data_IF_810610562592
#
_entry.id   IF_810610562592
#
_cell.length_a   1.000
_cell.length_b   1.000
_cell.length_c   1.000
_cell.angle_alpha   90.00
_cell.angle_beta   90.00
_cell.angle_gamma   90.00
#
_symmetry.space_group_name_H-M   'P 1'
#
loop_
_entity.id
_entity.type
_entity.pdbx_description
1 polymer ?
#
# COMPACT_ATOMS: atom_id res chain seq x y z
N UNK A 1 -10.14 44.99 20.74
CA UNK A 1 -11.29 45.09 19.51
C UNK A 1 -11.57 43.67 19.20
N UNK A 2 -12.99 43.06 19.95
CA UNK A 2 -14.05 43.74 20.80
C UNK A 2 -15.05 42.59 20.78
N UNK A 3 -15.56 42.40 22.02
CA UNK A 3 -16.66 41.45 22.67
C UNK A 3 -17.96 41.82 22.41
N UNK A 4 -18.56 41.20 21.71
CA UNK A 4 -20.23 41.22 21.19
C UNK A 4 -21.07 39.73 21.60
N UNK A 5 -22.05 40.14 22.17
CA UNK A 5 -22.98 39.12 23.28
C UNK A 5 -24.46 39.34 22.79
N UNK A 6 -25.17 38.20 22.41
CA UNK A 6 -26.92 38.53 22.34
C UNK A 6 -27.34 38.69 21.66
N UNK A 7 -28.51 38.24 21.18
CA UNK A 7 -30.38 38.10 21.49
C UNK A 7 -30.90 36.94 20.66
N UNK A 8 -31.64 36.07 21.00
CA UNK A 8 -33.02 36.03 21.71
C UNK A 8 -33.96 36.34 20.90
N UNK A 9 -35.23 35.77 20.75
CA UNK A 9 -36.55 35.54 20.94
C UNK A 9 -37.09 34.13 20.04
N UNK A 10 -37.61 33.58 21.10
CA UNK A 10 -38.97 33.97 21.95
C UNK A 10 -40.90 33.53 20.81
N UNK A 11 -41.00 32.38 20.55
CA UNK A 11 -41.81 31.46 21.48
C UNK A 11 -43.61 32.08 21.46
N UNK A 12 -44.41 31.78 21.65
CA UNK A 12 -45.14 30.03 21.95
C UNK A 12 -46.00 30.17 21.49
N UNK A 13 -47.11 28.75 21.64
CA UNK A 13 -48.51 28.84 22.02
C UNK A 13 -48.51 27.62 23.47
N UNK A 14 -48.90 27.55 24.28
CA UNK A 14 -49.02 27.18 25.75
C UNK A 14 -50.46 27.64 25.27
N UNK A 15 -51.58 26.36 26.02
CA UNK A 15 -52.78 26.17 26.29
C UNK A 15 -52.84 25.71 27.60
N UNK A 16 -53.17 26.14 28.41
CA UNK A 16 -53.39 26.30 29.67
C UNK A 16 -54.46 25.87 30.35
N UNK A 17 -55.71 25.50 31.01
CA UNK A 17 -56.69 25.16 31.76
C UNK A 17 -56.26 24.67 32.53
N UNK A 18 -56.57 25.06 34.17
CA UNK A 18 -56.54 24.55 35.26
C UNK A 18 -58.05 24.44 35.78
N UNK A 19 -58.26 23.49 36.76
CA UNK A 19 -59.03 23.10 37.86
C UNK A 19 -58.78 22.74 39.23
N UNK A 20 -59.06 23.27 40.29
CA UNK A 20 -58.22 23.06 41.33
C UNK A 20 -59.45 22.26 42.48
N UNK A 21 -58.90 21.95 43.06
CA UNK A 21 -59.68 21.47 44.78
C UNK A 21 -61.15 20.92 45.00
N UNK A 22 -61.38 20.40 45.97
CA UNK A 22 -62.25 19.69 46.76
C UNK A 22 -63.72 19.46 46.77
N UNK A 23 -64.33 18.44 47.58
CA UNK A 23 -64.77 17.98 48.49
C UNK A 23 -65.07 16.76 48.67
N UNK A 24 -65.14 16.40 50.04
CA UNK A 24 -66.38 15.50 51.03
C UNK A 24 -67.03 14.30 50.26
N UNK A 25 -66.83 12.58 51.11
CA UNK A 25 -67.46 12.27 51.34
C UNK A 25 -68.66 11.31 51.00
N UNK A 26 -68.58 9.92 51.12
CA UNK A 26 -69.67 9.46 51.26
C UNK A 26 -69.45 7.52 50.46
N UNK A 27 -70.01 6.23 51.26
CA UNK A 27 -69.03 5.29 51.14
C UNK A 27 -69.26 4.40 49.80
N UNK A 28 -68.70 4.16 49.49
CA UNK A 28 -68.15 2.81 48.59
C UNK A 28 -68.05 1.63 49.08
N UNK A 29 -68.95 0.77 48.79
CA UNK A 29 -68.50 -0.99 49.63
C UNK A 29 -66.89 -1.67 48.46
N UNK A 30 -66.26 -2.18 49.54
CA UNK A 30 -64.85 -3.01 49.39
C UNK A 30 -65.59 -4.16 48.07
N UNK A 31 -64.70 -3.74 47.06
CA UNK A 31 -64.70 -4.88 45.96
C UNK A 31 -62.94 -5.13 45.82
N UNK A 32 -62.60 -6.15 46.32
CA UNK A 32 -61.40 -6.91 46.05
C UNK A 32 -61.05 -6.98 45.07
N UNK A 33 -59.91 -6.55 43.49
CA UNK A 33 -58.96 -7.87 42.68
C UNK A 33 -57.73 -6.78 43.18
N UNK A 34 -57.17 -7.25 43.57
CA UNK A 34 -55.78 -7.14 43.74
C UNK A 34 -54.73 -6.47 42.64
N UNK A 35 -54.25 -5.15 43.05
CA UNK A 35 -53.35 -5.20 42.25
C UNK A 35 -52.02 -6.08 43.26
N UNK A 36 -51.42 -7.16 42.86
CA UNK A 36 -50.29 -8.00 43.04
C UNK A 36 -49.27 -7.13 42.87
N UNK A 37 -48.04 -7.50 43.61
CA UNK A 37 -46.69 -6.66 43.56
C UNK A 37 -45.89 -6.74 42.84
N UNK A 38 -45.76 -5.59 41.78
CA UNK A 38 -44.96 -5.77 40.51
C UNK A 38 -43.86 -6.48 41.27
N UNK A 39 -43.29 -7.62 41.09
CA UNK A 39 -42.29 -8.39 41.69
C UNK A 39 -41.10 -7.74 41.47
N UNK A 40 -40.15 -7.65 42.45
CA UNK A 40 -38.65 -6.73 42.45
C UNK A 40 -37.98 -7.97 42.15
N UNK A 41 -38.17 -9.00 42.52
CA UNK A 41 -37.84 -10.17 42.39
C UNK A 41 -37.20 -10.41 40.62
N UNK A 42 -38.13 -10.13 39.71
CA UNK A 42 -38.04 -10.42 38.35
C UNK A 42 -37.52 -9.24 37.59
N UNK A 43 -37.55 -8.16 38.26
CA UNK A 43 -36.33 -7.22 37.70
C UNK A 43 -34.88 -7.24 37.91
N UNK A 44 -34.48 -7.85 39.34
CA UNK A 44 -33.36 -8.05 39.50
C UNK A 44 -32.85 -9.14 38.55
N UNK A 45 -33.29 -10.38 38.30
CA UNK A 45 -32.92 -11.24 37.57
C UNK A 45 -32.78 -10.65 35.99
N UNK A 46 -33.77 -10.27 35.52
CA UNK A 46 -33.75 -9.18 34.51
C UNK A 46 -31.91 -8.60 34.24
N UNK A 47 -32.02 -7.86 35.40
CA UNK A 47 -30.64 -7.19 34.93
C UNK A 47 -29.60 -7.56 35.63
N UNK A 48 -29.44 -8.87 36.34
CA UNK A 48 -28.62 -9.72 36.24
C UNK A 48 -28.09 -9.95 35.13
N UNK A 49 -28.80 -11.20 34.45
CA UNK A 49 -29.08 -10.99 32.54
C UNK A 49 -28.09 -10.21 31.77
N UNK A 50 -28.94 -9.03 32.18
CA UNK A 50 -28.57 -7.79 31.10
C UNK A 50 -27.07 -7.59 30.92
N UNK A 51 -26.86 -7.77 33.04
CA UNK A 51 -24.99 -7.16 32.97
C UNK A 51 -24.62 -8.28 32.64
N UNK A 52 -24.56 -9.63 32.64
CA UNK A 52 -23.54 -10.66 32.37
C UNK A 52 -23.69 -10.62 31.23
N UNK A 53 -24.98 -10.52 29.64
CA UNK A 53 -24.62 -10.49 28.63
C UNK A 53 -23.25 -9.17 28.11
N UNK A 54 -23.95 -8.10 28.88
CA UNK A 54 -23.14 -6.43 28.71
C UNK A 54 -21.66 -7.36 29.00
N UNK A 55 -21.16 -7.68 30.30
CA UNK A 55 -19.66 -7.99 31.12
C UNK A 55 -19.41 -9.37 29.37
N UNK A 56 -20.14 -9.98 29.16
CA UNK A 56 -19.56 -11.11 28.13
C UNK A 56 -19.45 -10.27 26.76
N UNK A 57 -20.17 -9.21 26.28
CA UNK A 57 -19.81 -8.23 25.25
C UNK A 57 -18.65 -7.87 25.27
N UNK A 58 -18.25 -7.29 26.24
CA UNK A 58 -17.44 -6.08 25.88
C UNK A 58 -16.20 -6.58 26.42
N UNK A 59 -16.00 -7.81 27.09
CA UNK A 59 -14.62 -8.69 27.68
C UNK A 59 -14.54 -9.71 26.21
N UNK A 60 -15.57 -9.87 24.93
CA UNK A 60 -14.87 -10.38 23.64
C UNK A 60 -14.70 -9.09 22.84
N UNK A 61 -15.59 -7.95 23.01
CA UNK A 61 -14.55 -6.40 22.17
C UNK A 61 -13.79 -6.41 22.61
N UNK A 62 -13.16 -5.92 23.62
CA UNK A 62 -11.56 -5.99 24.61
C UNK A 62 -10.48 -6.75 23.92
N UNK A 63 -11.14 -8.23 24.07
CA UNK A 63 -10.08 -9.06 23.14
C UNK A 63 -10.13 -9.08 21.71
N UNK A 64 -10.82 -8.81 21.23
CA UNK A 64 -11.14 -8.41 19.39
C UNK A 64 -9.85 -7.25 19.06
N UNK A 65 -10.21 -6.23 20.13
CA UNK A 65 -9.57 -5.07 20.29
C UNK A 65 -8.00 -5.44 20.44
N UNK A 66 -7.47 -6.12 21.24
CA UNK A 66 -6.36 -6.46 21.60
C UNK A 66 -5.72 -7.18 20.32
N UNK A 67 -6.31 -8.35 19.77
CA UNK A 67 -5.61 -8.97 18.53
C UNK A 67 -6.02 -8.70 17.69
N UNK A 68 -6.18 -7.12 17.28
CA UNK A 68 -6.56 -6.87 15.73
C UNK A 68 -5.24 -5.19 16.30
N UNK A 69 -5.14 -4.49 17.23
CA UNK A 69 -3.82 -3.91 17.81
C UNK A 69 -2.68 -4.76 17.54
N UNK A 70 -2.62 -5.99 18.30
CA UNK A 70 -1.32 -7.00 17.72
C UNK A 70 -1.34 -7.28 16.31
N UNK A 71 -2.32 -7.25 15.41
CA UNK A 71 -1.86 -7.92 14.23
C UNK A 71 -1.54 -6.54 13.24
N UNK A 72 -1.75 -5.24 14.02
CA UNK A 72 -1.05 -4.26 12.94
C UNK A 72 -0.11 -3.40 13.44
N UNK A 73 0.44 -3.86 14.70
CA UNK A 73 1.11 -3.05 15.55
C UNK A 73 2.76 -3.82 15.27
N UNK A 74 3.85 -3.32 15.06
CA UNK A 74 5.14 -3.91 14.64
C UNK A 74 5.48 -4.55 16.01
N UNK A 75 6.61 -5.49 15.82
CA UNK A 75 6.76 -6.64 17.01
C UNK A 75 7.64 -5.53 17.96
N UNK A 76 7.48 -5.88 19.32
CA UNK A 76 8.09 -5.10 20.34
C UNK A 76 9.73 -5.63 20.37
N UNK A 77 10.28 -6.88 20.11
CA UNK A 77 11.50 -7.10 19.88
C UNK A 77 12.30 -6.11 19.58
N UNK A 78 13.50 -6.00 20.03
CA UNK A 78 14.82 -5.35 19.22
C UNK A 78 15.08 -5.25 18.00
N UNK A 79 15.06 -4.20 17.37
CA UNK A 79 15.81 -4.17 15.58
C UNK A 79 17.13 -4.82 15.27
N UNK A 80 16.91 -5.68 14.55
CA UNK A 80 17.93 -6.60 14.27
C UNK A 80 18.85 -5.75 13.47
N UNK A 81 18.66 -4.49 12.42
CA UNK A 81 19.26 -3.85 12.14
C UNK A 81 19.63 -2.47 13.30
N UNK A 82 20.85 -1.79 12.94
CA UNK A 82 20.92 -0.70 13.34
C UNK A 82 20.01 0.61 13.06
N UNK A 83 19.89 1.57 13.83
CA UNK A 83 19.60 3.20 13.54
C UNK A 83 19.58 3.08 12.32
N UNK A 84 19.35 4.01 11.54
CA UNK A 84 19.53 4.14 10.50
C UNK A 84 20.62 4.04 9.15
N UNK A 85 20.25 2.39 9.21
CA UNK A 85 21.48 1.41 8.77
C UNK A 85 21.35 1.32 7.21
N UNK A 86 20.29 2.40 6.51
CA UNK A 86 20.17 2.53 5.13
C UNK A 86 21.13 4.05 4.52
N UNK A 87 21.17 4.78 5.78
CA UNK A 87 21.78 6.08 5.44
C UNK A 87 22.87 6.25 4.54
N UNK A 88 23.38 7.15 3.75
CA UNK A 88 24.38 7.34 3.31
C UNK A 88 26.00 7.58 3.94
N UNK A 89 25.59 8.01 5.27
CA UNK A 89 26.69 7.72 6.79
C UNK A 89 26.94 6.19 7.00
N UNK A 90 25.80 5.54 7.13
CA UNK A 90 26.34 4.40 8.01
C UNK A 90 26.54 3.06 6.86
N UNK A 91 26.20 3.24 5.80
CA UNK A 91 26.32 2.56 4.83
C UNK A 91 26.51 2.86 2.98
N UNK A 92 27.47 3.59 2.70
CA UNK A 92 27.71 4.19 1.80
C UNK A 92 27.63 3.69 -0.02
N UNK A 93 28.26 2.65 0.69
CA UNK A 93 28.38 1.51 -0.82
C UNK A 93 26.96 0.45 -1.28
N UNK A 94 26.06 0.76 -0.58
CA UNK A 94 25.21 0.25 -0.30
C UNK A 94 23.56 1.17 -1.01
N UNK A 95 24.40 2.63 -0.94
CA UNK A 95 23.54 3.79 -0.49
C UNK A 95 21.93 3.85 -2.03
N UNK A 96 23.42 3.51 -3.43
CA UNK A 96 22.50 3.65 -4.53
C UNK A 96 22.83 2.07 -4.97
N UNK A 97 21.49 1.67 -6.00
CA UNK A 97 21.45 0.34 -6.55
C UNK A 97 20.35 0.56 -7.73
N UNK A 98 20.72 -0.69 -8.27
CA UNK A 98 19.56 -1.08 -9.29
C UNK A 98 17.88 -1.64 -8.49
N UNK A 99 17.83 -1.06 -7.54
CA UNK A 99 17.17 -1.16 -6.77
C UNK A 99 14.76 -1.53 -7.05
N UNK A 100 15.29 -1.67 -8.40
CA UNK A 100 14.06 -1.70 -9.19
C UNK A 100 13.68 -2.47 -10.59
N UNK A 101 13.46 -3.83 -9.56
CA UNK A 101 13.93 -4.99 -10.70
C UNK A 101 12.78 -4.95 -11.61
N UNK A 102 11.44 -4.04 -11.85
CA UNK A 102 9.99 -4.15 -12.35
C UNK A 102 10.43 -3.68 -13.67
N UNK A 103 11.85 -2.38 -13.66
CA UNK A 103 12.16 -1.94 -14.95
C UNK A 103 13.21 -2.45 -15.63
N UNK A 104 13.20 -2.35 -17.37
CA UNK A 104 14.54 -2.87 -17.30
C UNK A 104 15.85 -2.52 -17.01
N UNK A 105 16.18 -1.23 -16.54
CA UNK A 105 17.55 -0.95 -16.24
C UNK A 105 16.60 0.57 -15.64
N UNK A 106 17.62 0.73 -14.24
CA UNK A 106 17.07 1.97 -13.55
C UNK A 106 17.97 1.94 -12.16
N UNK A 107 18.25 2.85 -11.42
CA UNK A 107 18.97 3.10 -10.39
C UNK A 107 17.71 3.73 -9.54
N UNK A 108 18.01 3.58 -7.81
CA UNK A 108 17.26 3.98 -6.31
C UNK A 108 18.13 4.34 -5.55
N UNK A 109 17.75 5.44 -4.64
CA UNK A 109 18.42 5.25 -3.43
C UNK A 109 17.83 4.60 -2.25
N UNK A 110 18.49 4.15 -1.41
CA UNK A 110 17.95 3.19 0.24
C UNK A 110 17.29 4.27 0.59
N UNK A 111 16.28 5.16 0.15
CA UNK A 111 15.70 6.37 1.21
C UNK A 111 13.90 5.97 0.92
N UNK A 112 13.22 6.25 2.38
CA UNK A 112 11.89 6.50 2.22
C UNK A 112 11.15 7.22 1.38
N UNK A 113 11.93 8.36 0.57
CA UNK A 113 12.32 9.50 -0.23
C UNK A 113 13.15 9.55 -1.30
N UNK A 114 13.18 8.01 -2.00
CA UNK A 114 13.97 8.22 -3.24
C UNK A 114 14.03 9.35 -3.97
N UNK A 115 15.22 9.23 -4.94
CA UNK A 115 15.70 9.87 -6.16
C UNK A 115 15.54 8.21 -6.91
N UNK A 116 15.23 8.91 -8.17
CA UNK A 116 14.66 7.61 -9.22
C UNK A 116 15.32 8.13 -10.66
N UNK A 117 15.85 7.10 -11.20
CA UNK A 117 16.40 7.25 -12.35
C UNK A 117 16.20 5.91 -13.12
N UNK A 118 15.68 6.09 -14.32
CA UNK A 118 15.43 4.82 -15.49
C UNK A 118 15.46 5.08 -17.05
N UNK A 119 15.59 3.87 -17.38
CA UNK A 119 15.70 4.20 -19.13
C UNK A 119 14.08 3.84 -19.73
N UNK A 120 14.12 3.98 -20.82
CA UNK A 120 13.14 4.11 -22.07
C UNK A 120 14.13 3.80 -23.01
N UNK A 121 13.05 2.70 -24.08
CA UNK A 121 13.39 2.95 -25.40
C UNK A 121 12.43 2.67 -26.74
N UNK A 122 12.11 3.08 -27.59
CA UNK A 122 11.28 2.90 -28.63
C UNK A 122 11.81 2.49 -30.22
N UNK A 123 11.79 1.62 -30.84
CA UNK A 123 12.25 1.43 -32.30
C UNK A 123 11.39 2.17 -33.37
N UNK A 124 11.70 3.19 -33.94
CA UNK A 124 10.71 4.18 -34.84
C UNK A 124 11.04 3.36 -36.14
N UNK A 125 9.67 3.39 -37.17
CA UNK A 125 9.62 2.85 -38.51
C UNK A 125 9.70 1.68 -38.46
N UNK A 126 9.66 0.86 -37.43
CA UNK A 126 8.80 -1.00 -37.83
C UNK A 126 7.64 -1.44 -38.26
N UNK A 127 7.04 -0.72 -37.80
CA UNK A 127 5.35 -0.74 -37.91
C UNK A 127 4.19 0.53 -38.00
N UNK A 128 3.33 0.00 -39.04
CA UNK A 128 2.57 1.32 -38.98
C UNK A 128 1.93 2.19 -37.70
N UNK A 129 1.91 2.96 -37.36
CA UNK A 129 1.30 3.62 -35.91
C UNK A 129 2.10 3.58 -34.97
N UNK A 130 2.02 3.33 -33.43
CA UNK A 130 2.60 4.23 -32.40
C UNK A 130 3.61 3.25 -31.91
N UNK A 131 4.83 3.57 -31.86
CA UNK A 131 5.85 2.88 -31.82
C UNK A 131 5.88 2.52 -30.28
N UNK A 132 6.34 0.94 -30.12
CA UNK A 132 6.40 0.23 -28.82
C UNK A 132 7.62 0.85 -27.82
N UNK A 133 6.86 1.31 -26.58
CA UNK A 133 7.59 2.06 -25.70
C UNK A 133 7.77 1.31 -24.84
N UNK A 134 9.24 0.74 -24.22
CA UNK A 134 9.88 -0.14 -23.32
C UNK A 134 9.87 0.90 -22.15
N UNK A 135 10.10 0.10 -20.86
CA UNK A 135 9.72 0.59 -20.17
C UNK A 135 10.08 -0.52 -18.49
N UNK A 136 9.27 -0.80 -18.61
CA UNK A 136 8.64 -1.95 -17.24
C UNK A 136 8.95 -3.30 -17.76
N UNK A 137 9.34 -4.46 -17.12
CA UNK A 137 9.59 -6.09 -17.70
C UNK A 137 8.44 -6.93 -17.51
N UNK A 138 7.23 -6.88 -18.89
CA UNK A 138 6.15 -6.82 -19.03
C UNK A 138 6.41 -7.87 -19.65
N UNK A 139 6.08 -9.28 -19.04
CA UNK A 139 6.12 -10.75 -19.76
C UNK A 139 5.71 -10.88 -21.12
N UNK A 140 4.62 -10.03 -21.85
CA UNK A 140 4.05 -10.26 -22.99
C UNK A 140 4.44 -8.92 -23.85
N UNK A 141 5.58 -7.84 -23.43
CA UNK A 141 5.47 -7.27 -24.74
C UNK A 141 6.75 -7.41 -25.58
N UNK A 142 6.81 -8.92 -25.58
CA UNK A 142 7.81 -9.56 -27.01
C UNK A 142 9.59 -9.24 -26.66
N UNK A 143 9.76 -8.32 -25.74
CA UNK A 143 11.64 -8.53 -25.43
C UNK A 143 11.85 -9.38 -25.17
N UNK A 144 13.01 -9.95 -25.16
CA UNK A 144 13.41 -11.54 -24.68
C UNK A 144 14.47 -12.15 -25.46
N UNK A 145 15.19 -12.50 -25.20
CA UNK A 145 16.02 -12.53 -23.89
C UNK A 145 16.40 -11.64 -23.34
N UNK A 146 16.35 -11.79 -21.93
CA UNK A 146 17.34 -10.29 -21.00
C UNK A 146 17.78 -10.85 -20.10
N UNK A 147 18.92 -10.04 -19.50
CA UNK A 147 19.43 -10.23 -18.48
C UNK A 147 20.59 -10.13 -17.61
N UNK A 148 20.91 -9.88 -16.39
CA UNK A 148 22.54 -10.08 -15.99
C UNK A 148 23.41 -10.81 -16.61
N UNK A 149 24.33 -10.37 -17.55
CA UNK A 149 25.30 -11.20 -17.38
C UNK A 149 26.83 -11.21 -16.38
N UNK A 150 26.69 -9.74 -16.07
CA UNK A 150 27.55 -8.96 -14.38
C UNK A 150 26.94 -8.60 -13.80
N UNK A 151 26.83 -9.34 -12.43
CA UNK A 151 26.13 -8.27 -11.03
C UNK A 151 26.69 -8.83 -10.08
N UNK A 152 27.67 -7.61 -9.47
CA UNK A 152 28.28 -8.21 -8.07
C UNK A 152 27.44 -7.38 -7.21
N UNK A 153 26.53 -6.70 -7.33
CA UNK A 153 25.04 -6.35 -5.86
C UNK A 153 26.12 -5.42 -5.32
N UNK A 154 26.87 -4.49 -5.94
CA UNK A 154 27.66 -3.50 -5.14
C UNK A 154 28.11 -2.65 -6.26
N UNK A 155 29.12 -2.60 -6.97
CA UNK A 155 29.85 -1.86 -7.65
C UNK A 155 29.98 -1.84 -9.33
N UNK A 156 29.23 -2.93 -9.73
CA UNK A 156 29.17 -2.96 -11.04
C UNK A 156 28.32 -3.96 -11.78
N UNK A 157 27.53 -3.81 -12.91
CA UNK A 157 26.75 -4.72 -13.79
C UNK A 157 26.60 -4.61 -15.15
N UNK A 158 26.56 -5.12 -15.84
CA UNK A 158 26.10 -5.46 -17.66
C UNK A 158 25.09 -6.51 -17.63
N UNK A 159 24.04 -6.07 -18.16
CA UNK A 159 22.73 -6.54 -18.79
C UNK A 159 22.84 -6.40 -20.15
N UNK A 160 22.49 -7.78 -20.87
CA UNK A 160 21.73 -7.51 -22.15
C UNK A 160 20.34 -7.80 -22.44
N UNK A 161 19.81 -6.96 -23.34
CA UNK A 161 18.62 -6.83 -23.75
C UNK A 161 17.97 -7.05 -25.08
N UNK A 162 17.32 -8.07 -25.46
CA UNK A 162 17.12 -8.54 -26.94
C UNK A 162 15.67 -8.04 -27.27
N UNK A 163 15.33 -7.17 -28.16
CA UNK A 163 14.43 -6.36 -28.58
C UNK A 163 14.05 -6.53 -30.23
N UNK A 164 13.52 -7.67 -30.76
CA UNK A 164 13.49 -7.76 -32.09
C UNK A 164 14.84 -7.54 -33.01
N UNK A 165 15.01 -6.55 -33.74
CA UNK A 165 15.84 -6.66 -34.65
C UNK A 165 17.35 -5.73 -33.65
N UNK A 166 16.72 -5.24 -32.48
CA UNK A 166 18.15 -4.49 -31.37
C UNK A 166 18.29 -5.45 -30.69
N UNK A 167 19.57 -5.12 -30.58
CA UNK A 167 20.41 -5.76 -28.89
C UNK A 167 21.01 -4.49 -28.52
N UNK A 168 20.61 -3.79 -27.27
CA UNK A 168 20.81 -3.46 -26.46
C UNK A 168 21.47 -4.44 -25.21
N UNK A 169 22.68 -3.52 -24.81
CA UNK A 169 23.83 -3.47 -23.48
C UNK A 169 23.72 -2.06 -22.59
N UNK A 170 23.15 -2.44 -21.41
CA UNK A 170 23.35 -1.61 -20.73
C UNK A 170 24.18 -2.02 -19.54
N UNK A 171 25.03 -0.94 -19.19
CA UNK A 171 26.27 -0.90 -17.65
C UNK A 171 26.45 0.13 -16.90
N UNK A 172 26.78 -0.11 -15.68
CA UNK A 172 27.17 0.83 -14.82
C UNK A 172 28.29 -0.15 -14.25
N UNK A 173 28.61 1.47 -13.28
CA UNK A 173 29.50 1.59 -12.40
C UNK A 173 29.37 2.62 -11.61
N UNK A 174 29.84 2.26 -10.30
CA UNK A 174 29.26 3.07 -9.35
C UNK A 174 30.99 3.74 -8.78
N UNK A 175 31.01 4.47 -8.43
CA UNK A 175 32.60 5.12 -7.67
C UNK A 175 32.16 5.76 -6.02
N UNK A 176 32.41 4.77 -5.22
CA UNK A 176 32.96 5.56 -4.00
C UNK A 176 33.30 7.50 -3.36
N UNK A 177 32.72 7.74 -3.10
CA UNK A 177 33.03 9.30 -2.40
C UNK A 177 32.01 9.99 -1.72
N UNK A 178 32.86 11.45 -1.44
CA UNK A 178 31.49 12.45 -0.72
C UNK A 178 30.96 11.50 0.51
N UNK A 179 30.17 11.91 0.88
CA UNK A 179 29.21 11.71 2.16
C UNK A 179 27.45 11.28 1.70
N UNK A 180 27.35 11.32 0.76
CA UNK A 180 26.04 11.20 0.15
C UNK A 180 26.03 9.89 -0.93
N UNK A 181 27.15 8.98 -0.60
CA UNK A 181 26.58 7.38 -1.42
C UNK A 181 27.31 7.38 -2.88
N UNK A 182 28.14 8.37 -3.24
CA UNK A 182 29.24 8.88 -4.02
C UNK A 182 28.52 9.05 -5.88
N UNK A 183 29.32 8.36 -6.78
CA UNK A 183 29.04 8.83 -8.19
C UNK A 183 28.82 7.39 -8.66
N UNK A 184 27.83 7.48 -9.79
CA UNK A 184 27.79 6.55 -10.88
C UNK A 184 27.71 7.15 -12.04
N UNK A 185 28.03 6.00 -13.09
CA UNK A 185 27.93 5.87 -14.66
C UNK A 185 27.05 5.08 -15.57
N UNK A 186 26.30 5.07 -16.25
CA UNK A 186 25.43 4.19 -16.92
C UNK A 186 26.12 4.76 -18.67
N UNK A 187 26.46 3.17 -19.26
CA UNK A 187 26.43 3.20 -20.67
C UNK A 187 25.29 2.51 -21.54
N UNK A 188 25.06 3.02 -22.48
CA UNK A 188 24.06 2.32 -23.27
C UNK A 188 24.31 2.82 -24.65
N UNK A 189 24.39 0.84 -24.91
CA UNK A 189 24.86 0.51 -26.27
C UNK A 189 23.40 -0.22 -26.69
N UNK A 190 23.80 0.41 -28.08
CA UNK A 190 22.08 -0.50 -28.94
C UNK A 190 22.73 -0.21 -30.47
N UNK A 191 22.67 -2.05 -30.90
CA UNK A 191 23.49 -2.47 -31.90
C UNK A 191 22.43 -3.25 -32.54
N UNK A 192 22.40 -3.42 -34.04
CA UNK A 192 21.61 -3.80 -34.65
C UNK A 192 22.15 -5.12 -34.23
N UNK A 193 21.12 -6.37 -34.29
CA UNK A 193 21.36 -8.06 -34.79
C UNK A 193 22.33 -8.32 -35.34
N UNK A 194 22.76 -8.76 -35.79
CA UNK A 194 23.83 -9.94 -36.89
C UNK A 194 22.67 -10.53 -37.56
N UNK A 195 22.42 -10.29 -38.48
CA UNK A 195 21.09 -11.14 -39.28
C UNK A 195 22.45 -11.59 -40.44
N UNK A 196 23.60 -13.24 -39.43
CA UNK A 196 23.92 -13.65 -40.49
C UNK A 196 22.58 -14.31 -41.23
N UNK A 197 22.72 -13.93 -42.55
CA UNK A 197 21.86 -14.15 -43.61
C UNK A 197 21.40 -15.82 -43.39
N UNK A 198 20.13 -16.10 -42.57
CA UNK A 198 18.86 -16.86 -43.52
C UNK A 198 19.08 -17.23 -44.72
N UNK A 199 19.74 -17.29 -45.06
CA UNK A 199 19.81 -17.84 -46.55
C UNK A 199 20.34 -19.01 -47.13
N UNK A 200 19.38 -20.15 -46.17
CA UNK A 200 19.54 -20.81 -46.35
C UNK A 200 19.00 -21.31 -47.74
N UNK A 201 19.33 -20.91 -48.80
CA UNK A 201 19.16 -21.25 -50.44
C UNK A 201 19.03 -22.78 -50.62
N UNK A 202 18.03 -23.10 -51.14
CA UNK A 202 18.03 -24.51 -51.27
C UNK A 202 19.10 -25.35 -51.74
N UNK A 203 19.48 -26.76 -51.15
CA UNK A 203 20.24 -28.04 -51.73
C UNK A 203 20.00 -27.60 -53.11
N UNK A 204 21.18 -27.25 -53.59
CA UNK A 204 21.23 -27.35 -55.27
C UNK A 204 21.52 -29.22 -55.32
N UNK A 205 20.11 -29.68 -55.59
CA UNK A 205 20.04 -31.02 -56.13
C UNK A 205 21.20 -31.27 -57.13
N UNK A 206 22.43 -31.66 -57.20
CA UNK A 206 23.68 -32.18 -58.47
C UNK A 206 22.76 -33.60 -58.95
N UNK A 207 22.17 -33.76 -59.68
CA UNK A 207 21.93 -35.06 -60.63
C UNK A 207 23.07 -35.47 -61.43
N UNK A 208 23.57 -36.48 -60.91
CA UNK A 208 24.44 -37.21 -61.69
C UNK A 208 24.08 -37.46 -62.60
N UNK A 209 24.77 -37.52 -63.70
CA UNK A 209 25.01 -37.86 -65.31
C UNK A 209 24.88 -39.73 -65.41
#
# INVERSE_FOLDING_TARGET
>A
MARGERRRRAVPAEGVRTAERAARGGPGRRDGRGGGPRSTAGGVALAVVVLSLALGMSGRWVLAWYRARRAVTLHSAPPVLPADSSSPAVAPDLFWGTYRPHVYFGMKTRSPKPLLTGLMWAQQGTTPGTPKLRHTCEQGDGVGPYGWEFHDGLSFGRQHIQDGALRLTTEFVKRPGGQHGGDWSWRVTVEPQDSATMSSGPPTQDCPC
#
